data_IF_799953012802
#
_entry.id   IF_799953012802
#
_cell.length_a   1.000
_cell.length_b   1.000
_cell.length_c   1.000
_cell.angle_alpha   90.00
_cell.angle_beta   90.00
_cell.angle_gamma   90.00
#
_symmetry.space_group_name_H-M   'P 1'
#
loop_
_entity.id
_entity.type
_entity.pdbx_description
1 polymer ?
#
# COMPACT_ATOMS: atom_id res chain seq x y z
N UNK A 1 -35.39 -67.83 42.76
CA UNK A 1 -35.26 -67.11 43.08
C UNK A 1 -34.49 -66.01 42.05
N UNK A 2 -34.69 -65.99 41.36
CA UNK A 2 -33.63 -65.22 39.98
C UNK A 2 -33.60 -63.88 40.13
N UNK A 3 -32.14 -63.24 39.97
CA UNK A 3 -31.63 -61.33 40.25
C UNK A 3 -31.53 -61.44 39.00
N UNK A 4 -32.44 -60.64 38.37
CA UNK A 4 -32.06 -59.73 36.67
C UNK A 4 -31.06 -58.65 37.28
N UNK A 5 -29.97 -58.45 36.78
CA UNK A 5 -29.14 -57.40 36.34
C UNK A 5 -29.65 -56.75 35.37
N UNK A 6 -29.71 -55.49 35.03
CA UNK A 6 -29.97 -54.21 34.34
C UNK A 6 -28.45 -53.80 34.15
N UNK A 7 -28.18 -54.55 32.95
CA UNK A 7 -27.00 -53.73 32.61
C UNK A 7 -27.49 -51.83 31.50
N UNK A 8 -27.00 -50.94 32.11
CA UNK A 8 -27.07 -49.81 31.46
C UNK A 8 -25.92 -49.46 30.21
N UNK A 9 -26.22 -49.39 29.48
CA UNK A 9 -25.15 -48.98 28.59
C UNK A 9 -25.03 -47.43 28.39
N UNK A 10 -24.24 -46.62 28.75
CA UNK A 10 -23.46 -45.61 28.54
C UNK A 10 -23.16 -45.03 27.47
N UNK A 11 -23.43 -44.34 26.30
CA UNK A 11 -22.98 -44.19 25.11
C UNK A 11 -22.56 -42.52 24.89
N UNK A 12 -21.33 -42.72 25.48
CA UNK A 12 -20.62 -41.34 25.42
C UNK A 12 -20.99 -40.38 23.84
N UNK A 13 -21.34 -39.89 23.71
CA UNK A 13 -21.43 -38.80 22.52
C UNK A 13 -20.49 -38.47 22.79
N UNK A 14 -19.03 -38.66 21.57
CA UNK A 14 -18.03 -37.37 21.62
C UNK A 14 -18.18 -36.59 20.60
N UNK A 15 -18.54 -35.17 21.53
CA UNK A 15 -18.63 -33.88 21.25
C UNK A 15 -16.79 -33.76 20.28
N UNK A 16 -16.98 -33.99 18.80
CA UNK A 16 -15.75 -33.15 18.48
C UNK A 16 -15.60 -31.60 18.42
N UNK A 17 -15.01 -31.55 19.41
CA UNK A 17 -14.34 -29.77 19.04
C UNK A 17 -13.79 -29.54 17.76
N UNK A 18 -13.91 -29.33 16.40
CA UNK A 18 -13.17 -28.46 16.10
C UNK A 18 -12.50 -27.42 16.32
N UNK A 19 -10.99 -27.40 16.75
CA UNK A 19 -10.14 -26.43 16.85
C UNK A 19 -10.61 -25.21 15.60
N UNK A 20 -11.27 -24.12 15.45
CA UNK A 20 -11.43 -22.99 15.02
C UNK A 20 -10.21 -21.86 14.51
N UNK A 21 -9.34 -22.55 13.89
CA UNK A 21 -8.08 -21.76 13.90
C UNK A 21 -8.37 -20.37 13.50
N UNK A 22 -8.33 -19.30 14.54
CA UNK A 22 -8.50 -17.73 14.35
C UNK A 22 -7.11 -17.53 13.55
N UNK A 23 -6.97 -17.30 12.33
CA UNK A 23 -6.21 -16.70 11.64
C UNK A 23 -5.84 -15.78 11.92
N UNK A 24 -5.03 -15.06 13.09
CA UNK A 24 -4.74 -13.88 13.40
C UNK A 24 -4.07 -12.71 12.19
N UNK A 25 -4.99 -11.94 12.03
CA UNK A 25 -4.77 -10.81 10.96
C UNK A 25 -3.22 -10.41 10.91
N UNK A 26 -2.26 -10.58 10.36
CA UNK A 26 -1.19 -10.20 10.54
C UNK A 26 -1.31 -8.98 9.63
N UNK A 27 -0.59 -7.68 10.26
CA UNK A 27 -0.73 -6.17 10.05
C UNK A 27 0.52 -5.74 10.20
N UNK A 28 1.27 -5.29 8.66
CA UNK A 28 2.23 -4.30 8.48
C UNK A 28 2.12 -3.21 8.63
N UNK A 29 3.02 -1.88 8.42
CA UNK A 29 2.54 -0.54 8.06
C UNK A 29 4.19 0.31 7.97
N UNK A 30 4.40 1.55 7.68
CA UNK A 30 5.21 2.46 7.24
C UNK A 30 4.82 3.76 6.93
N UNK A 31 5.39 4.39 7.90
CA UNK A 31 4.89 6.17 8.12
C UNK A 31 6.63 6.79 7.75
N UNK A 32 6.55 7.43 7.06
CA UNK A 32 7.18 8.20 6.23
C UNK A 32 6.80 9.88 6.54
N UNK A 33 7.94 10.62 6.84
CA UNK A 33 7.96 12.07 7.07
C UNK A 33 8.08 12.46 5.49
N UNK A 34 7.17 13.72 5.31
CA UNK A 34 7.57 14.29 4.14
C UNK A 34 8.06 15.70 4.12
N UNK A 35 9.75 15.63 3.41
CA UNK A 35 10.30 16.53 3.54
C UNK A 35 10.26 17.46 2.51
N UNK A 36 9.95 18.77 2.19
CA UNK A 36 10.04 19.60 0.94
C UNK A 36 10.78 20.83 1.50
N UNK A 37 11.94 21.17 0.63
CA UNK A 37 12.53 22.39 1.13
C UNK A 37 13.89 22.06 2.37
N UNK A 38 13.87 21.06 2.99
CA UNK A 38 14.42 20.70 4.02
C UNK A 38 13.48 20.95 5.43
N UNK A 39 12.35 21.08 4.88
CA UNK A 39 11.07 21.11 6.15
C UNK A 39 10.13 20.29 5.75
N UNK A 40 9.71 20.00 6.94
CA UNK A 40 8.52 18.71 7.20
C UNK A 40 7.13 19.13 6.93
N UNK A 41 6.54 18.97 5.80
CA UNK A 41 5.52 19.39 5.96
C UNK A 41 4.36 18.75 5.70
N UNK A 42 4.23 17.00 6.28
CA UNK A 42 3.54 16.19 6.62
C UNK A 42 4.47 14.68 6.46
N UNK A 43 3.20 13.75 6.89
CA UNK A 43 3.19 12.11 6.38
C UNK A 43 2.43 11.76 5.33
N UNK A 44 3.20 10.31 5.20
CA UNK A 44 2.38 9.24 4.38
C UNK A 44 2.62 8.43 5.27
N UNK A 45 1.60 7.74 5.48
CA UNK A 45 0.96 6.13 6.14
C UNK A 45 0.34 5.31 5.01
N UNK A 46 0.84 4.28 5.38
CA UNK A 46 1.01 2.57 4.43
C UNK A 46 0.81 1.69 5.64
N UNK A 47 -0.89 1.25 5.28
CA UNK A 47 -0.72 0.25 6.58
C UNK A 47 -1.29 -1.23 5.53
N UNK A 48 -0.49 -2.46 5.75
CA UNK A 48 -1.35 -3.67 5.02
C UNK A 48 -1.87 -4.63 6.12
N UNK A 49 -3.00 -5.06 5.75
CA UNK A 49 -3.93 -6.00 6.37
C UNK A 49 -4.30 -6.97 5.75
N UNK A 50 -3.38 -8.00 6.30
CA UNK A 50 -4.15 -9.33 6.01
C UNK A 50 -5.38 -9.62 6.51
N UNK A 51 -6.79 -9.96 5.49
CA UNK A 51 -7.55 -10.81 5.61
C UNK A 51 -8.66 -11.84 5.24
N UNK A 52 -8.44 -13.08 5.38
CA UNK A 52 -8.13 -14.31 4.80
C UNK A 52 -7.48 -14.36 3.46
N UNK A 53 -7.80 -14.66 2.10
CA UNK A 53 -7.31 -14.69 1.24
C UNK A 53 -7.02 -13.10 0.21
N UNK A 54 -7.17 -12.26 1.06
CA UNK A 54 -7.40 -10.50 0.82
C UNK A 54 -5.93 -9.96 1.03
N UNK A 55 -5.61 -8.96 0.68
CA UNK A 55 -4.36 -8.21 1.29
C UNK A 55 -5.20 -6.42 0.91
N UNK A 56 -5.56 -6.12 1.91
CA UNK A 56 -5.88 -4.80 2.53
C UNK A 56 -4.72 -3.58 2.64
N UNK A 57 -4.36 -2.85 1.67
CA UNK A 57 -3.56 -1.57 1.59
C UNK A 57 -4.08 -0.66 1.66
N UNK A 58 -3.88 0.35 2.76
CA UNK A 58 -4.21 1.54 3.10
C UNK A 58 -3.29 2.83 2.95
N UNK A 59 -3.51 3.62 2.63
CA UNK A 59 -2.71 4.57 2.64
C UNK A 59 -3.37 5.96 2.77
N UNK A 60 -2.68 6.99 3.52
CA UNK A 60 -3.49 7.95 4.13
C UNK A 60 -1.84 9.44 3.84
N UNK A 61 -2.05 9.98 3.24
CA UNK A 61 -0.94 11.30 2.61
C UNK A 61 -1.52 12.82 3.03
N UNK A 62 -1.12 13.08 3.91
CA UNK A 62 -1.25 14.55 4.48
C UNK A 62 -0.13 15.23 4.33
N UNK A 63 -0.22 16.56 3.51
CA UNK A 63 0.78 17.58 3.50
C UNK A 63 -0.07 19.08 3.47
N UNK A 64 0.93 19.67 4.14
CA UNK A 64 0.30 21.10 4.71
C UNK A 64 1.20 22.26 4.90
N UNK A 65 1.56 23.17 3.50
CA UNK A 65 2.79 24.02 3.45
C UNK A 65 2.47 25.54 3.50
N UNK A 66 2.81 25.61 4.83
CA UNK A 66 2.40 26.77 5.36
C UNK A 66 3.95 28.18 5.48
N UNK A 67 3.29 29.10 4.91
CA UNK A 67 4.59 30.46 5.27
C UNK A 67 3.86 31.91 5.72
N UNK A 68 4.21 31.84 7.06
CA UNK A 68 3.97 33.44 7.45
C UNK A 68 2.65 33.19 8.29
N UNK A 69 2.05 32.10 8.07
CA UNK A 69 0.70 31.73 8.93
C UNK A 69 -0.68 31.82 7.32
N UNK A 70 0.40 31.63 6.34
CA UNK A 70 -0.62 31.80 5.29
C UNK A 70 -0.49 29.80 4.56
N UNK A 71 -1.24 29.73 4.14
CA UNK A 71 -1.05 28.54 3.57
C UNK A 71 -1.15 28.23 2.19
N UNK A 72 -0.19 27.89 1.49
CA UNK A 72 0.68 28.23 0.49
C UNK A 72 -0.11 26.84 -0.77
N UNK A 73 -0.10 25.67 0.25
CA UNK A 73 -0.97 24.66 -0.28
C UNK A 73 -0.58 23.29 1.08
N UNK A 74 -2.05 22.46 -0.26
CA UNK A 74 -2.46 21.18 1.35
C UNK A 74 -2.61 20.39 0.18
N UNK A 75 -2.44 19.09 0.75
CA UNK A 75 -2.72 17.69 -0.14
C UNK A 75 -3.20 16.95 1.23
N UNK A 76 -4.59 15.81 0.75
CA UNK A 76 -4.39 14.97 1.14
C UNK A 76 -5.02 13.88 0.36
N UNK A 77 -5.13 12.35 0.74
CA UNK A 77 -4.75 11.41 -0.15
C UNK A 77 -5.22 10.13 1.14
N UNK A 78 -6.57 9.52 1.20
CA UNK A 78 -7.22 8.77 1.52
C UNK A 78 -7.52 7.21 0.65
N UNK A 79 -6.79 6.34 0.07
CA UNK A 79 -6.72 5.40 -0.67
C UNK A 79 -6.58 4.04 0.29
N UNK A 80 -7.60 3.20 -0.19
CA UNK A 80 -8.26 2.01 -0.10
C UNK A 80 -7.91 0.99 -1.19
N UNK A 81 -6.85 -0.12 -1.16
CA UNK A 81 -6.51 -1.13 -2.53
C UNK A 81 -7.27 -2.78 -2.11
N UNK A 82 -7.57 -3.38 -2.41
CA UNK A 82 -7.80 -4.93 -2.38
C UNK A 82 -6.82 -5.77 -3.31
N UNK A 83 -6.00 -6.69 -2.65
CA UNK A 83 -5.76 -7.29 -3.36
C UNK A 83 -5.17 -9.30 -3.38
N UNK A 84 -5.75 -9.82 -4.07
CA UNK A 84 -5.60 -11.32 -4.01
C UNK A 84 -4.77 -11.82 -5.18
N UNK A 85 -3.82 -12.90 -4.57
CA UNK A 85 -2.86 -13.63 -5.36
C UNK A 85 -2.10 -12.24 -6.02
N UNK A 86 -1.77 -11.53 -5.15
CA UNK A 86 -1.02 -10.01 -6.19
C UNK A 86 -1.75 -9.58 -7.41
N UNK A 87 -3.15 -9.62 -7.60
CA UNK A 87 -4.02 -8.90 -8.52
C UNK A 87 -4.70 -7.85 -7.98
N UNK A 88 -5.35 -6.79 -8.29
CA UNK A 88 -5.50 -5.76 -7.97
C UNK A 88 -7.26 -6.42 -8.00
N UNK A 89 -8.30 -6.56 -6.75
CA UNK A 89 -9.29 -6.63 -6.71
C UNK A 89 -10.20 -5.26 -7.35
N UNK A 90 -9.61 -4.36 -5.82
CA UNK A 90 -10.67 -3.12 -5.88
C UNK A 90 -9.51 -1.58 -5.65
N UNK A 91 -9.95 -0.46 -6.16
CA UNK A 91 -9.31 0.88 -5.45
C UNK A 91 -10.07 1.39 -5.86
N UNK A 92 -10.45 2.19 -4.16
CA UNK A 92 -11.12 3.47 -3.99
C UNK A 92 -10.34 4.83 -3.19
N UNK A 93 -10.54 5.86 -3.73
CA UNK A 93 -9.15 6.72 -3.43
C UNK A 93 -10.05 8.08 -3.59
N UNK A 94 -9.93 9.18 -2.31
CA UNK A 94 -10.32 10.33 -2.16
C UNK A 94 -9.36 10.90 -2.16
N UNK A 95 -8.92 12.49 -2.51
CA UNK A 95 -8.39 13.08 -2.58
C UNK A 95 -8.73 15.04 -2.86
N UNK A 96 -8.11 15.83 -1.94
CA UNK A 96 -8.14 16.86 -1.99
C UNK A 96 -6.46 17.57 -2.10
N UNK A 97 -6.63 18.72 -3.98
CA UNK A 97 -5.66 19.10 -3.49
C UNK A 97 -5.93 20.60 -3.29
N UNK A 98 -5.60 21.37 -2.55
CA UNK A 98 -5.89 22.05 -2.39
C UNK A 98 -7.52 22.51 -1.88
N UNK A 99 -8.31 23.13 -2.91
CA UNK A 99 -9.77 22.78 -3.02
C UNK A 99 -10.55 21.96 -3.94
N UNK A 100 -9.69 21.60 -4.82
CA UNK A 100 -10.29 20.63 -5.78
C UNK A 100 -9.87 18.99 -5.07
N UNK A 101 -11.51 18.80 -5.52
CA UNK A 101 -11.52 17.23 -5.42
C UNK A 101 -11.10 15.86 -6.07
N UNK A 102 -10.41 14.56 -6.33
CA UNK A 102 -10.04 14.15 -7.25
C UNK A 102 -10.61 12.79 -6.34
N UNK A 103 -10.55 11.50 -7.53
CA UNK A 103 -11.26 10.49 -6.65
C UNK A 103 -10.95 9.68 -7.62
N UNK A 104 -10.94 8.39 -7.38
CA UNK A 104 -11.02 7.24 -8.04
C UNK A 104 -11.71 5.95 -7.30
N UNK A 105 -12.82 5.25 -8.06
CA UNK A 105 -13.40 3.53 -8.08
C UNK A 105 -12.67 2.83 -8.94
N UNK A 106 -12.06 1.72 -8.93
CA UNK A 106 -12.14 0.98 -9.60
C UNK A 106 -12.07 -0.76 -9.35
N UNK A 107 -12.51 -1.70 -9.93
CA UNK A 107 -13.01 -2.76 -9.75
C UNK A 107 -12.59 -3.47 -10.84
N UNK A 108 -12.27 -4.93 -10.24
CA UNK A 108 -11.77 -6.06 -11.25
C UNK A 108 -13.03 -6.73 -11.80
N UNK A 109 -13.33 -6.81 -12.96
CA UNK A 109 -14.17 -7.39 -13.52
C UNK A 109 -14.14 -8.36 -14.59
N UNK A 110 -14.17 -8.94 -15.22
CA UNK A 110 -14.50 -10.12 -16.38
C UNK A 110 -13.08 -8.89 -17.34
N UNK A 111 -13.80 -8.65 -17.93
CA UNK A 111 -13.05 -7.55 -19.58
C UNK A 111 -11.54 -6.59 -18.88
N UNK A 112 -11.64 -6.90 -17.60
CA UNK A 112 -10.09 -5.95 -16.96
C UNK A 112 -10.44 -5.54 -15.92
N UNK A 113 -10.09 -4.70 -15.63
CA UNK A 113 -10.11 -3.59 -14.43
C UNK A 113 -10.65 -2.53 -14.83
N UNK A 114 -11.82 -1.66 -14.20
CA UNK A 114 -12.52 -0.67 -14.97
C UNK A 114 -12.54 -0.02 -13.73
N UNK A 115 -11.96 1.68 -14.65
CA UNK A 115 -12.01 2.80 -13.44
C UNK A 115 -12.68 3.59 -14.12
N UNK A 116 -13.31 4.38 -12.84
CA UNK A 116 -14.18 5.38 -12.44
C UNK A 116 -13.21 6.77 -11.92
N UNK A 117 -12.55 7.66 -12.57
CA UNK A 117 -11.53 8.51 -11.96
C UNK A 117 -12.05 9.91 -12.18
N UNK A 118 -11.33 10.77 -11.54
CA UNK A 118 -11.73 12.29 -12.15
C UNK A 118 -10.64 12.41 -13.39
N UNK A 119 -9.59 11.33 -13.49
CA UNK A 119 -8.90 12.24 -15.34
C UNK A 119 -8.99 10.73 -15.56
N UNK A 120 -9.31 9.86 -15.68
CA UNK A 120 -9.73 8.65 -16.33
C UNK A 120 -11.14 7.79 -15.97
N UNK A 121 -11.67 7.36 -16.85
CA UNK A 121 -12.90 6.27 -16.96
C UNK A 121 -12.55 5.81 -18.11
N UNK A 122 -12.29 4.29 -18.10
CA UNK A 122 -12.42 3.29 -19.01
C UNK A 122 -11.96 1.72 -18.15
N UNK A 123 -11.68 0.62 -18.90
CA UNK A 123 -10.73 -0.44 -18.81
C UNK A 123 -9.38 -0.66 -19.31
N UNK A 124 -8.66 -0.87 -18.10
CA UNK A 124 -7.41 -1.23 -18.19
C UNK A 124 -7.15 -3.28 -18.26
N UNK A 125 -6.38 -3.33 -18.79
CA UNK A 125 -5.95 -4.70 -18.91
C UNK A 125 -4.65 -5.22 -18.55
N UNK A 126 -4.18 -6.19 -18.28
CA UNK A 126 -2.90 -7.06 -17.68
C UNK A 126 -2.55 -6.66 -16.56
N UNK A 127 -1.13 -6.52 -16.08
CA UNK A 127 -0.33 -7.26 -14.55
C UNK A 127 -0.34 -5.17 -14.35
N UNK A 128 -1.69 -4.77 -13.40
CA UNK A 128 -1.66 -2.97 -12.96
C UNK A 128 -0.73 -3.06 -11.73
N UNK A 129 0.03 -2.16 -11.60
CA UNK A 129 0.70 -1.56 -10.20
C UNK A 129 0.10 -0.09 -10.10
N UNK A 130 0.08 -0.03 -8.57
CA UNK A 130 -0.90 1.64 -8.35
C UNK A 130 0.29 1.91 -8.14
N UNK A 131 0.47 3.90 -7.54
CA UNK A 131 1.48 4.66 -7.34
C UNK A 131 1.41 4.87 -5.61
N UNK A 132 1.13 3.58 -4.70
CA UNK A 132 1.10 3.03 -3.40
C UNK A 132 2.60 2.53 -2.95
N UNK A 133 3.36 2.02 -4.36
CA UNK A 133 4.97 1.64 -3.70
C UNK A 133 5.32 0.76 -2.97
N UNK A 134 4.13 0.18 -2.15
CA UNK A 134 4.47 -0.44 -0.81
C UNK A 134 4.95 -2.05 -1.71
N UNK A 135 5.66 -2.23 -2.79
CA UNK A 135 6.21 -3.27 -3.11
C UNK A 135 7.08 -3.42 -4.04
N UNK A 136 8.57 -3.82 -4.57
CA UNK A 136 9.13 -3.66 -5.60
C UNK A 136 8.52 -4.81 -6.47
N UNK A 137 7.74 -5.22 -6.52
CA UNK A 137 7.00 -6.35 -7.79
C UNK A 137 6.12 -5.60 -8.56
N UNK A 138 5.71 -4.01 -8.66
CA UNK A 138 5.41 -2.81 -9.40
C UNK A 138 6.37 -2.51 -10.14
N UNK A 139 7.68 -2.48 -9.65
CA UNK A 139 8.80 -1.76 -10.69
C UNK A 139 9.29 -2.87 -12.03
N UNK A 140 8.48 -4.45 -12.42
CA UNK A 140 8.11 -4.85 -13.04
C UNK A 140 7.24 -4.61 -14.02
N UNK A 141 6.32 -3.90 -13.74
CA UNK A 141 5.13 -3.82 -14.17
C UNK A 141 5.38 -1.93 -14.84
N UNK A 142 4.78 -1.91 -16.35
CA UNK A 142 4.78 -0.89 -17.33
C UNK A 142 3.46 0.03 -17.19
N UNK A 143 2.49 -0.75 -16.79
CA UNK A 143 1.49 0.48 -16.32
C UNK A 143 1.17 0.08 -15.01
N UNK A 144 0.88 1.63 -14.36
CA UNK A 144 0.28 2.30 -13.25
C UNK A 144 -0.77 2.83 -13.11
N UNK A 145 -2.03 2.52 -12.42
CA UNK A 145 -2.78 3.31 -11.65
C UNK A 145 -2.29 4.58 -10.81
N UNK A 146 -2.71 5.91 -10.96
CA UNK A 146 -2.60 6.98 -10.69
C UNK A 146 -3.46 6.84 -9.11
N UNK A 147 -3.01 6.61 -8.31
CA UNK A 147 -4.13 6.71 -6.71
C UNK A 147 -5.04 7.67 -6.13
N UNK A 148 -4.36 8.94 -7.08
CA UNK A 148 -4.98 10.39 -7.52
C UNK A 148 -6.28 10.68 -7.88
N UNK A 149 -6.01 10.06 -9.18
CA UNK A 149 -7.01 10.84 -10.23
C UNK A 149 -7.68 9.01 -11.09
N UNK A 150 -6.89 8.11 -11.14
CA UNK A 150 -7.31 7.33 -11.67
C UNK A 150 -6.63 6.92 -13.29
N UNK A 151 -5.84 7.87 -13.71
CA UNK A 151 -5.14 8.38 -14.52
C UNK A 151 -4.21 6.69 -14.83
N UNK A 152 -4.04 6.67 -15.83
CA UNK A 152 -3.42 4.89 -16.48
C UNK A 152 -1.79 5.93 -16.78
N UNK A 153 -0.62 5.25 -15.79
CA UNK A 153 0.93 6.25 -15.89
C UNK A 153 1.60 5.14 -17.04
N UNK A 154 2.12 5.32 -18.03
CA UNK A 154 2.92 4.31 -18.47
C UNK A 154 4.52 4.84 -17.81
N UNK A 155 5.04 3.72 -17.64
CA UNK A 155 6.19 4.23 -16.90
C UNK A 155 7.35 2.53 -16.92
N UNK A 156 8.88 3.62 -16.89
CA UNK A 156 9.89 2.67 -17.15
C UNK A 156 10.77 2.52 -15.88
N UNK A 157 10.97 1.68 -14.92
CA UNK A 157 12.06 1.13 -13.75
C UNK A 157 13.28 0.76 -14.06
N UNK A 158 14.41 1.66 -13.92
CA UNK A 158 15.77 1.66 -13.91
C UNK A 158 16.45 1.36 -12.49
N UNK A 159 17.51 0.18 -12.14
CA UNK A 159 18.30 0.37 -11.32
C UNK A 159 19.03 0.88 -11.29
N UNK A 160 19.31 2.29 -10.36
CA UNK A 160 20.59 3.03 -10.44
C UNK A 160 21.69 2.17 -9.72
N UNK A 161 21.38 1.90 -8.61
CA UNK A 161 22.62 1.20 -7.45
C UNK A 161 22.05 1.29 -5.99
N UNK A 162 22.79 0.94 -5.10
CA UNK A 162 22.27 1.31 -3.96
C UNK A 162 23.52 2.68 -2.95
N UNK A 163 22.26 2.82 -1.81
CA UNK A 163 22.20 4.57 -1.85
C UNK A 163 21.78 4.20 0.13
N UNK A 164 22.96 5.23 0.43
CA UNK A 164 22.78 5.33 2.04
C UNK A 164 21.46 6.41 2.47
N UNK A 165 20.40 6.09 3.11
CA UNK A 165 19.30 7.17 3.41
C UNK A 165 19.61 6.97 4.61
N UNK A 166 19.19 8.50 5.20
CA UNK A 166 19.44 8.92 6.66
C UNK A 166 17.60 8.45 7.20
N UNK A 167 17.91 7.81 8.35
CA UNK A 167 16.25 7.74 9.47
C UNK A 167 16.36 8.49 10.50
N UNK A 168 15.52 8.59 10.78
CA UNK A 168 15.56 9.21 12.93
C UNK A 168 15.97 8.10 13.50
N UNK A 169 16.25 6.76 12.80
CA UNK A 169 17.24 5.79 13.33
C UNK A 169 18.28 5.41 13.25
N UNK A 170 19.11 6.04 12.10
CA UNK A 170 20.40 6.02 11.90
C UNK A 170 19.95 5.86 10.10
N UNK A 171 21.55 4.76 9.54
CA UNK A 171 21.27 5.13 8.16
C UNK A 171 21.39 4.00 8.08
N UNK A 172 20.00 3.70 6.53
CA UNK A 172 20.03 2.54 6.11
C UNK A 172 20.53 2.45 4.61
N UNK A 173 20.79 1.52 4.00
CA UNK A 173 21.18 0.91 2.74
C UNK A 173 20.20 0.18 1.76
N UNK A 174 19.71 1.63 0.77
CA UNK A 174 18.56 0.92 0.01
C UNK A 174 18.97 0.27 -1.27
N UNK A 175 18.33 0.03 -2.60
CA UNK A 175 18.17 -0.10 -3.58
C UNK A 175 17.66 1.29 -4.12
N UNK A 176 18.39 1.85 -5.17
CA UNK A 176 17.81 3.37 -5.12
C UNK A 176 17.48 2.60 -7.15
N UNK A 177 15.86 2.89 -7.33
CA UNK A 177 15.05 2.60 -8.67
C UNK A 177 14.77 3.91 -9.05
N UNK A 178 15.07 4.24 -10.66
CA UNK A 178 14.16 5.53 -10.84
C UNK A 178 13.14 4.69 -11.41
N UNK A 179 12.48 5.75 -11.53
CA UNK A 179 10.73 5.78 -12.95
C UNK A 179 11.14 6.66 -13.55
N UNK A 180 10.67 6.81 -14.64
CA UNK A 180 10.88 7.40 -15.60
C UNK A 180 9.41 7.43 -16.69
N UNK A 181 9.53 8.24 -17.65
CA UNK A 181 7.97 8.17 -18.16
C UNK A 181 6.63 9.32 -17.86
N UNK A 182 5.85 8.64 -17.51
CA UNK A 182 4.38 9.66 -16.71
C UNK A 182 5.10 10.04 -15.78
N UNK A 183 6.10 9.46 -15.04
CA UNK A 183 6.13 9.85 -13.48
C UNK A 183 7.82 10.03 -13.39
N UNK A 184 8.77 10.41 -12.13
CA UNK A 184 9.77 10.96 -12.61
C UNK A 184 9.93 10.87 -11.03
N UNK A 185 10.24 9.93 -10.34
CA UNK A 185 11.09 9.80 -9.02
C UNK A 185 11.81 8.60 -9.35
N UNK A 186 12.77 8.36 -7.46
CA UNK A 186 13.32 7.41 -7.54
C UNK A 186 12.57 6.96 -6.22
N UNK A 187 12.73 5.60 -5.91
CA UNK A 187 11.91 4.64 -5.25
C UNK A 187 13.40 3.62 -4.91
N UNK A 188 13.44 3.67 -2.97
CA UNK A 188 13.80 3.14 -2.31
C UNK A 188 13.81 2.22 -1.88
N UNK A 189 14.14 0.70 -1.77
CA UNK A 189 13.83 -0.64 -1.00
C UNK A 189 15.05 -1.28 -0.71
N UNK A 190 14.63 -1.69 0.78
CA UNK A 190 16.01 -2.12 1.24
C UNK A 190 16.02 -3.76 1.12
N UNK A 191 17.38 -3.92 1.96
CA UNK A 191 17.55 -5.52 1.70
C UNK A 191 16.21 -6.54 1.35
N UNK A 192 15.45 -6.04 2.56
CA UNK A 192 14.10 -7.06 2.64
C UNK A 192 12.93 -6.72 1.92
N UNK A 193 12.75 -5.68 0.77
CA UNK A 193 12.13 -5.53 -0.30
C UNK A 193 11.29 -4.52 0.33
N UNK A 194 11.56 -4.23 1.22
CA UNK A 194 10.47 -2.71 1.63
C UNK A 194 10.55 -1.32 1.75
N UNK A 195 9.95 -1.00 1.18
CA UNK A 195 9.89 0.70 0.67
C UNK A 195 10.44 1.64 1.73
N UNK A 196 11.51 1.95 1.94
CA UNK A 196 12.02 2.89 2.52
C UNK A 196 12.41 4.05 2.72
N UNK A 197 11.78 4.31 1.43
CA UNK A 197 11.78 6.10 0.84
C UNK A 197 11.76 6.14 -1.00
N UNK A 198 11.23 7.70 -0.39
CA UNK A 198 10.86 8.42 -2.22
C UNK A 198 11.83 9.32 -2.15
N UNK A 199 12.54 10.03 -3.81
CA UNK A 199 12.86 11.27 -3.85
C UNK A 199 12.18 11.83 -5.15
N UNK A 200 11.45 12.92 -5.01
CA UNK A 200 10.89 13.69 -6.77
C UNK A 200 11.18 14.88 -6.72
N UNK A 201 10.56 16.04 -7.45
CA UNK A 201 10.50 16.72 -7.37
C UNK A 201 9.00 17.15 -7.72
N UNK A 202 8.68 18.19 -6.43
CA UNK A 202 7.58 19.00 -6.60
C UNK A 202 7.33 20.52 -6.03
N UNK A 203 6.83 21.45 -6.85
CA UNK A 203 6.77 22.41 -6.53
C UNK A 203 8.19 23.59 -7.40
N UNK A 204 8.78 22.59 -8.01
CA UNK A 204 10.12 23.54 -8.27
C UNK A 204 11.26 23.09 -7.30
N UNK A 205 10.69 22.04 -6.43
CA UNK A 205 12.16 21.73 -5.44
C UNK A 205 11.69 20.27 -5.00
N UNK A 206 13.20 19.83 -4.43
CA UNK A 206 13.11 18.41 -4.13
C UNK A 206 12.28 17.92 -2.93
N UNK A 207 11.67 16.47 -2.37
CA UNK A 207 10.72 16.15 -2.15
C UNK A 207 11.33 15.04 -1.49
N UNK A 208 11.08 14.83 -0.44
CA UNK A 208 12.07 13.48 -0.20
C UNK A 208 10.33 13.01 0.94
N UNK A 209 10.49 11.73 0.92
CA UNK A 209 10.22 10.87 2.07
C UNK A 209 10.75 10.14 2.66
N UNK A 210 11.08 9.91 3.87
CA UNK A 210 12.10 9.73 5.15
C UNK A 210 11.05 8.90 5.93
N UNK A 211 11.74 7.59 6.26
CA UNK A 211 11.02 6.48 6.88
C UNK A 211 11.39 6.99 8.65
N UNK A 212 10.06 7.24 8.94
CA UNK A 212 10.07 7.54 10.36
C UNK A 212 9.64 6.36 11.18
N UNK A 213 8.93 5.50 10.98
CA UNK A 213 8.23 3.97 11.46
C UNK A 213 8.21 2.93 10.73
N UNK A 214 8.48 1.82 10.85
CA UNK A 214 8.17 0.68 10.55
C UNK A 214 7.57 -0.50 11.63
N UNK A 215 5.84 -0.90 10.99
CA UNK A 215 5.74 -1.75 12.10
C UNK A 215 6.09 -3.29 11.07
N UNK A 216 5.90 -4.42 11.53
CA UNK A 216 6.15 -5.59 10.39
C UNK A 216 6.86 -5.62 9.68
N UNK A 217 6.49 -5.91 8.29
CA UNK A 217 7.28 -6.51 6.94
C UNK A 217 6.42 -6.56 5.70
N UNK A 218 5.94 -5.39 4.85
CA UNK A 218 5.29 -5.16 3.93
C UNK A 218 5.31 -6.44 3.31
N UNK A 219 6.45 -6.29 2.57
CA UNK A 219 6.54 -7.31 1.48
C UNK A 219 6.49 -8.50 2.15
N UNK A 220 6.37 -9.14 3.51
CA UNK A 220 6.22 -10.51 3.61
C UNK A 220 4.73 -10.94 3.42
N UNK A 221 4.16 -10.12 3.92
CA UNK A 221 2.56 -9.98 3.91
C UNK A 221 2.22 -10.00 2.52
N UNK A 222 2.97 -9.23 1.36
CA UNK A 222 2.50 -9.43 0.15
C UNK A 222 2.89 -10.87 -0.49
N UNK A 223 3.95 -11.29 -0.28
CA UNK A 223 4.48 -12.32 -0.91
C UNK A 223 3.78 -13.45 -0.24
N UNK A 224 2.58 -13.73 0.83
CA UNK A 224 1.74 -14.14 0.70
C UNK A 224 0.48 -14.17 0.54
N UNK A 225 0.44 -13.04 -0.15
CA UNK A 225 -1.28 -12.62 -1.02
C UNK A 225 -1.53 -13.49 -2.27
#
# INVERSE_FOLDING_TARGET
MYRRQFLIGLTSLGVSIVPSTVIASKNAGTVFNIVWRDIEVGYSSLNLIRNGSNLIVKVDVKIDVSLLGLRLFSYSLNCKEVWKNRELLSLKSEVLVGKKYEYVNGEKTLNGFEIDGSAFSGTLKGNLATTSYFTPDFLKRSVWISTQNGRPLEVECTKIGEEKLMTPKGKITATNWKVSGDLNLNLFYDKDKEWVGSKFRAGGSDTTFILHKKIGRNHKIWAQS
#
